data_IF_399546536810
#
_entry.id   IF_399546536810
#
_cell.length_a   1.000
_cell.length_b   1.000
_cell.length_c   1.000
_cell.angle_alpha   90.00
_cell.angle_beta   90.00
_cell.angle_gamma   90.00
#
_symmetry.space_group_name_H-M   'P 1'
#
loop_
_entity.id
_entity.type
_entity.pdbx_description
1 polymer ?
#
# COMPACT_ATOMS: atom_id res chain seq x y z
N UNK A 1 54.40 -35.10 21.97
CA UNK A 1 53.88 -35.18 20.43
C UNK A 1 54.83 -36.39 20.05
N UNK A 2 53.34 -37.42 19.27
CA UNK A 2 54.07 -38.40 18.99
C UNK A 2 53.79 -38.07 17.36
N UNK A 3 54.16 -38.57 16.56
CA UNK A 3 53.74 -37.96 14.93
C UNK A 3 54.02 -39.23 13.82
N UNK A 4 52.85 -39.32 13.20
CA UNK A 4 53.02 -40.73 12.81
C UNK A 4 53.86 -40.15 11.30
N UNK A 5 54.82 -40.88 11.30
CA UNK A 5 55.92 -41.34 9.99
C UNK A 5 55.54 -41.84 9.03
N UNK A 6 55.54 -40.98 7.50
CA UNK A 6 55.03 -42.65 6.58
C UNK A 6 56.61 -43.25 5.98
N UNK A 7 56.29 -44.72 6.49
CA UNK A 7 57.56 -45.32 6.32
C UNK A 7 57.86 -45.57 4.39
N UNK A 8 57.08 -44.90 3.79
CA UNK A 8 57.26 -45.14 2.25
C UNK A 8 58.08 -43.70 1.80
N UNK A 9 58.44 -42.75 2.62
CA UNK A 9 59.03 -41.32 2.52
C UNK A 9 60.24 -41.53 3.23
N UNK A 10 61.36 -40.57 2.46
CA UNK A 10 62.22 -40.29 3.77
C UNK A 10 62.11 -39.14 4.83
N UNK A 11 62.72 -39.54 5.69
CA UNK A 11 62.66 -38.71 6.86
C UNK A 11 62.72 -37.17 6.26
N UNK A 12 63.54 -36.74 5.72
CA UNK A 12 63.23 -35.42 5.16
C UNK A 12 62.02 -35.21 4.51
N UNK A 13 61.56 -35.90 3.84
CA UNK A 13 60.23 -35.67 3.17
C UNK A 13 58.96 -35.44 4.20
N UNK A 14 59.22 -36.71 5.12
CA UNK A 14 57.95 -36.49 6.43
C UNK A 14 58.10 -34.96 7.10
N UNK A 15 59.54 -34.50 7.50
CA UNK A 15 59.27 -33.46 7.98
C UNK A 15 59.60 -32.16 7.16
N UNK A 16 59.75 -32.23 5.52
CA UNK A 16 59.05 -31.16 4.81
C UNK A 16 57.24 -31.02 5.18
N UNK A 17 56.75 -32.50 5.09
CA UNK A 17 55.31 -32.34 4.98
C UNK A 17 54.86 -31.65 5.90
N UNK A 18 55.37 -32.02 7.30
CA UNK A 18 54.76 -31.43 8.60
C UNK A 18 55.09 -29.82 8.61
N UNK A 19 55.75 -29.38 8.25
CA UNK A 19 56.53 -28.15 7.50
C UNK A 19 55.60 -27.09 6.89
N UNK A 20 55.15 -27.66 5.93
CA UNK A 20 54.30 -27.20 4.74
C UNK A 20 52.83 -27.97 5.62
N UNK A 21 52.25 -28.33 6.16
CA UNK A 21 51.29 -28.44 6.61
C UNK A 21 50.88 -27.24 7.58
N UNK A 22 51.86 -27.14 8.71
CA UNK A 22 52.42 -25.98 9.77
C UNK A 22 51.82 -24.65 9.16
N UNK A 23 52.98 -24.74 7.94
CA UNK A 23 52.98 -23.52 7.18
C UNK A 23 51.49 -22.78 6.49
N UNK A 24 51.45 -23.84 5.63
CA UNK A 24 48.95 -23.94 5.69
C UNK A 24 48.52 -23.34 6.58
N UNK A 25 48.47 -24.08 7.97
CA UNK A 25 47.88 -24.14 8.91
C UNK A 25 47.87 -22.50 9.46
N UNK A 26 49.11 -22.09 9.64
CA UNK A 26 50.09 -20.91 9.56
C UNK A 26 48.72 -19.56 8.66
N UNK A 27 48.72 -19.49 7.30
CA UNK A 27 48.61 -18.51 6.50
C UNK A 27 46.88 -18.69 6.53
N UNK A 28 46.01 -19.82 7.05
CA UNK A 28 44.71 -20.24 7.55
C UNK A 28 44.63 -19.24 8.47
N UNK A 29 44.49 -19.67 9.63
CA UNK A 29 44.73 -18.97 10.97
C UNK A 29 44.63 -17.38 10.68
N UNK A 30 45.89 -16.52 9.88
CA UNK A 30 45.81 -15.48 9.54
C UNK A 30 44.63 -14.84 9.17
N UNK A 31 44.39 -15.45 7.87
CA UNK A 31 43.30 -15.07 7.27
C UNK A 31 42.05 -15.21 7.84
N UNK A 32 41.81 -15.95 8.77
CA UNK A 32 40.42 -16.39 9.57
C UNK A 32 40.76 -14.91 10.80
N UNK A 33 41.89 -14.79 11.13
CA UNK A 33 42.17 -13.48 11.96
C UNK A 33 41.53 -12.12 11.20
N UNK A 34 41.55 -12.06 10.23
CA UNK A 34 40.88 -10.72 9.54
C UNK A 34 39.79 -11.07 9.06
N UNK A 35 38.98 -12.15 8.99
CA UNK A 35 37.66 -12.66 8.69
C UNK A 35 36.86 -12.13 9.25
N UNK A 36 37.07 -12.56 10.70
CA UNK A 36 36.35 -12.64 12.09
C UNK A 36 35.64 -11.52 12.06
N UNK A 37 36.67 -10.37 12.34
CA UNK A 37 35.73 -9.05 12.66
C UNK A 37 34.99 -8.54 11.73
N UNK A 38 35.30 -8.42 10.42
CA UNK A 38 34.69 -8.01 9.38
C UNK A 38 33.04 -8.40 9.47
N UNK A 39 33.15 -9.90 9.63
CA UNK A 39 31.89 -10.85 9.47
C UNK A 39 31.08 -10.05 10.45
N UNK A 40 31.54 -10.26 11.85
CA UNK A 40 31.47 -9.52 12.79
C UNK A 40 30.99 -8.31 13.40
N UNK A 41 31.18 -7.07 12.67
CA UNK A 41 30.73 -6.32 11.94
C UNK A 41 29.66 -6.10 11.00
N UNK A 42 29.81 -6.81 10.18
CA UNK A 42 28.23 -6.85 9.26
C UNK A 42 26.97 -7.58 10.00
N UNK A 43 27.06 -8.88 11.04
CA UNK A 43 26.00 -9.27 11.86
C UNK A 43 25.67 -7.96 12.94
N UNK A 44 26.77 -7.18 13.77
CA UNK A 44 25.94 -5.82 14.62
C UNK A 44 25.47 -5.45 13.40
N UNK A 45 25.55 -4.77 12.19
CA UNK A 45 24.92 -3.68 11.22
C UNK A 45 23.65 -4.36 10.99
N UNK A 46 23.91 -5.65 10.68
CA UNK A 46 22.26 -6.39 10.08
C UNK A 46 21.67 -6.34 11.44
N UNK A 47 22.01 -6.60 12.83
CA UNK A 47 21.34 -6.85 13.70
C UNK A 47 20.58 -5.73 14.38
N UNK A 48 21.66 -4.35 14.41
CA UNK A 48 21.18 -3.12 14.31
C UNK A 48 20.31 -2.64 13.60
N UNK A 49 20.32 -2.66 12.18
CA UNK A 49 19.15 -2.38 11.18
C UNK A 49 17.27 -3.40 11.42
N UNK A 50 17.84 -4.28 11.95
CA UNK A 50 16.71 -5.61 12.22
C UNK A 50 16.06 -4.62 13.77
N UNK A 51 16.88 -4.35 14.62
CA UNK A 51 16.27 -3.62 15.80
C UNK A 51 15.32 -2.62 15.66
N UNK A 52 15.95 -1.81 14.87
CA UNK A 52 15.37 -0.84 14.48
C UNK A 52 14.17 -0.59 13.65
N UNK A 53 14.12 -1.09 12.61
CA UNK A 53 13.13 -2.30 12.02
C UNK A 53 11.94 -3.08 12.59
N UNK A 54 12.21 -3.73 14.05
CA UNK A 54 11.46 -4.57 14.98
C UNK A 54 10.94 -3.25 15.99
N UNK A 55 11.45 -2.51 16.09
CA UNK A 55 10.95 -1.15 16.70
C UNK A 55 10.35 0.09 16.18
N UNK A 56 10.15 0.15 14.89
CA UNK A 56 9.60 0.95 13.99
C UNK A 56 8.06 -0.08 14.07
N UNK A 57 8.28 -1.08 13.73
CA UNK A 57 7.15 -2.17 13.65
C UNK A 57 6.34 -2.53 14.72
N UNK A 58 6.85 -2.20 16.06
CA UNK A 58 6.43 -1.99 17.58
C UNK A 58 5.22 -0.63 17.75
N UNK A 59 5.98 0.20 17.48
CA UNK A 59 5.18 1.44 17.22
C UNK A 59 4.08 1.51 16.48
N UNK A 60 4.15 1.06 15.33
CA UNK A 60 3.16 0.90 14.63
C UNK A 60 2.29 -0.31 15.10
N UNK A 61 2.70 -1.10 15.30
CA UNK A 61 1.67 -1.86 16.09
C UNK A 61 0.39 -2.04 17.35
N UNK A 62 1.02 -0.55 18.05
CA UNK A 62 0.32 -0.07 18.72
C UNK A 62 -0.83 0.46 18.38
N UNK A 63 -1.17 0.76 17.07
CA UNK A 63 -2.19 1.53 16.46
C UNK A 63 -3.32 0.28 16.26
N UNK A 64 -4.70 0.14 16.76
CA UNK A 64 -5.36 -0.62 16.49
C UNK A 64 -6.15 -0.20 15.00
N UNK A 65 -5.22 -0.66 14.06
CA UNK A 65 -5.61 -0.09 12.43
C UNK A 65 -7.24 -0.90 12.37
N UNK A 66 -8.02 0.69 12.26
CA UNK A 66 -9.40 0.27 11.77
C UNK A 66 -9.39 -0.96 10.62
N UNK A 67 -10.88 -1.66 10.31
CA UNK A 67 -10.51 -2.72 9.48
C UNK A 67 -10.16 -2.33 8.10
N UNK A 68 -11.12 -1.44 8.35
CA UNK A 68 -11.39 -0.66 6.45
C UNK A 68 -9.73 0.22 6.50
N UNK A 69 -8.83 0.40 6.95
CA UNK A 69 -7.74 0.63 6.79
C UNK A 69 -6.53 -0.38 5.71
N UNK A 70 -6.59 -1.79 5.59
CA UNK A 70 -6.66 -2.21 4.37
C UNK A 70 -7.26 -2.32 3.23
N UNK A 71 -8.30 -1.49 2.90
CA UNK A 71 -8.69 -1.05 1.72
C UNK A 71 -8.70 0.03 1.06
N UNK A 72 -8.80 0.65 0.21
CA UNK A 72 -8.89 2.04 -0.41
C UNK A 72 -9.89 2.79 0.40
N UNK A 73 -9.84 3.86 0.89
CA UNK A 73 -10.80 4.49 1.83
C UNK A 73 -10.82 5.89 2.10
N UNK A 74 -12.31 6.37 2.27
CA UNK A 74 -11.84 8.13 3.02
C UNK A 74 -13.35 8.49 3.38
N UNK A 75 -13.12 9.41 3.86
CA UNK A 75 -14.54 9.94 4.96
C UNK A 75 -15.05 10.84 3.79
N UNK A 76 -16.00 11.30 3.47
CA UNK A 76 -17.12 12.19 2.94
C UNK A 76 -17.16 13.16 3.50
N UNK A 77 -17.07 14.29 2.70
CA UNK A 77 -17.21 15.87 3.50
C UNK A 77 -18.59 15.88 4.71
N UNK A 78 -19.65 14.56 4.42
CA UNK A 78 -20.67 14.64 5.38
C UNK A 78 -20.23 13.54 6.71
N UNK A 79 -18.67 13.11 6.49
CA UNK A 79 -18.00 12.41 7.18
C UNK A 79 -18.51 10.63 7.64
N UNK A 80 -19.67 10.30 6.78
CA UNK A 80 -19.52 8.53 6.04
C UNK A 80 -18.39 8.14 5.75
N UNK A 81 -18.78 6.96 5.60
CA UNK A 81 -17.19 6.32 5.52
C UNK A 81 -17.43 5.77 3.86
N UNK A 82 -16.57 5.81 3.27
CA UNK A 82 -16.16 4.78 1.26
C UNK A 82 -14.86 4.01 1.55
N UNK A 83 -15.57 3.08 1.14
CA UNK A 83 -14.16 1.56 1.41
C UNK A 83 -14.02 1.11 -0.12
N UNK A 84 -12.55 0.78 -1.00
CA UNK A 84 -13.25 0.31 -1.99
C UNK A 84 -11.77 -1.00 -2.08
N UNK A 85 -12.47 -2.10 -2.47
CA UNK A 85 -11.03 -3.10 -2.84
C UNK A 85 -9.92 -2.78 -3.69
N UNK A 86 -8.37 -2.78 -3.13
CA UNK A 86 -7.59 -2.32 -3.90
C UNK A 86 -7.45 -3.56 -5.02
N UNK A 87 -7.44 -4.99 -5.00
CA UNK A 87 -7.30 -5.84 -6.20
C UNK A 87 -8.89 -6.98 -5.96
N UNK A 88 -8.91 -7.96 -6.53
CA UNK A 88 -9.53 -8.85 -6.35
C UNK A 88 -10.09 -9.65 -5.80
N UNK A 89 -8.79 -9.77 -4.57
CA UNK A 89 -9.80 -10.33 -3.27
C UNK A 89 -10.08 -9.83 -2.48
N UNK A 90 -9.53 -8.75 -2.24
CA UNK A 90 -9.80 -7.38 -1.16
C UNK A 90 -11.35 -6.90 -1.56
N UNK A 91 -11.82 -6.70 -3.32
CA UNK A 91 -12.93 -6.92 -3.22
C UNK A 91 -13.82 -7.83 -3.25
N UNK A 92 -13.67 -8.91 -3.65
CA UNK A 92 -14.32 -10.30 -2.90
C UNK A 92 -15.09 -10.32 -1.34
N UNK A 93 -13.72 -9.56 -0.37
CA UNK A 93 -13.86 -9.86 0.88
C UNK A 93 -14.55 -8.53 1.42
N UNK A 94 -14.29 -7.28 0.48
CA UNK A 94 -14.90 -6.02 1.19
C UNK A 94 -16.66 -6.23 0.60
N UNK A 95 -16.94 -6.72 -0.56
CA UNK A 95 -18.39 -6.87 -0.73
C UNK A 95 -19.23 -8.01 -0.29
N UNK A 96 -18.42 -9.10 0.10
CA UNK A 96 -19.03 -10.30 1.16
C UNK A 96 -19.10 -10.34 2.28
N UNK A 97 -18.00 -9.40 3.14
CA UNK A 97 -17.29 -9.76 4.45
C UNK A 97 -18.40 -8.07 5.15
N UNK A 98 -18.49 -7.25 4.51
CA UNK A 98 -18.54 -5.68 5.06
C UNK A 98 -19.57 -5.00 3.85
N UNK A 99 -20.14 -5.48 3.07
CA UNK A 99 -21.39 -5.09 2.46
C UNK A 99 -23.00 -5.15 3.51
N UNK A 100 -23.15 -3.92 4.16
CA UNK A 100 -24.61 -4.66 4.72
C UNK A 100 -25.94 -3.79 3.45
N UNK A 101 -27.58 -4.33 4.08
CA UNK A 101 -27.89 -4.07 2.99
C UNK A 101 -28.86 -2.69 3.18
N UNK A 102 -27.83 -1.75 3.91
CA UNK A 102 -28.29 -0.44 3.90
C UNK A 102 -27.21 0.75 3.39
N UNK A 103 -26.14 -0.43 2.94
CA UNK A 103 -25.02 0.46 2.37
C UNK A 103 -25.07 0.84 0.46
N UNK A 104 -24.76 1.72 0.11
CA UNK A 104 -24.39 1.90 -1.48
C UNK A 104 -23.16 1.76 -1.86
N UNK A 105 -23.65 0.47 -2.72
CA UNK A 105 -22.77 0.04 -3.69
C UNK A 105 -22.39 0.96 -5.13
N UNK A 106 -21.43 1.05 -5.32
CA UNK A 106 -20.46 1.78 -6.52
C UNK A 106 -19.48 1.20 -7.53
N UNK A 107 -19.67 1.14 -9.15
CA UNK A 107 -18.42 0.74 -9.73
C UNK A 107 -18.49 1.53 -10.71
N UNK A 108 -17.43 2.19 -11.61
CA UNK A 108 -17.26 2.81 -12.33
C UNK A 108 -17.63 2.06 -13.89
N UNK A 109 -18.18 2.04 -14.78
CA UNK A 109 -18.42 1.98 -16.07
C UNK A 109 -17.45 0.97 -16.87
N UNK A 110 -16.05 0.82 -16.49
CA UNK A 110 -14.92 0.48 -16.84
C UNK A 110 -14.53 -0.53 -16.39
N UNK A 111 -12.99 -1.48 -17.27
CA UNK A 111 -12.61 -3.18 -16.49
C UNK A 111 -11.59 -1.88 -15.84
N UNK A 112 -11.18 -2.92 -14.86
CA UNK A 112 -10.21 -2.57 -13.32
C UNK A 112 -10.99 -1.45 -12.70
N UNK A 113 -11.76 -0.93 -12.58
CA UNK A 113 -12.32 -0.47 -11.49
C UNK A 113 -12.73 -1.38 -10.46
N UNK A 114 -12.74 -0.43 -9.14
CA UNK A 114 -13.11 -1.06 -7.44
C UNK A 114 -13.87 -1.33 -7.36
N UNK A 115 -14.88 -2.27 -6.71
CA UNK A 115 -15.91 -2.44 -6.11
C UNK A 115 -15.66 -1.36 -4.52
N UNK A 116 -16.78 -0.66 -4.60
CA UNK A 116 -16.83 0.64 -3.87
C UNK A 116 -17.96 0.24 -3.34
N UNK A 117 -17.84 0.93 -1.84
CA UNK A 117 -19.34 0.81 -0.91
C UNK A 117 -19.62 2.08 0.16
N UNK A 118 -20.42 3.01 0.10
CA UNK A 118 -20.70 3.79 0.51
C UNK A 118 -21.56 3.32 1.86
N UNK A 119 -20.95 3.56 2.96
CA UNK A 119 -21.13 2.86 3.92
C UNK A 119 -22.69 3.60 5.05
N UNK A 120 -23.95 3.32 4.61
CA UNK A 120 -24.92 3.77 5.07
C UNK A 120 -25.98 3.20 5.99
N UNK A 121 -26.99 3.65 6.89
CA UNK A 121 -27.62 3.03 8.05
C UNK A 121 -29.35 2.91 6.73
N UNK A 122 -29.14 3.41 5.61
CA UNK A 122 -30.84 3.53 5.41
C UNK A 122 -30.78 4.21 3.82
N UNK A 123 -30.09 3.22 3.09
CA UNK A 123 -29.57 3.31 1.33
C UNK A 123 -29.76 4.58 0.64
N UNK A 124 -28.89 5.70 1.68
CA UNK A 124 -29.63 6.86 1.14
C UNK A 124 -28.30 7.48 2.19
N UNK A 125 -27.54 8.64 1.21
CA UNK A 125 -26.89 9.31 1.74
C UNK A 125 -26.82 11.06 0.97
N UNK A 126 -26.32 12.16 1.28
CA UNK A 126 -26.42 13.44 0.86
C UNK A 126 -25.69 13.39 -0.47
N UNK A 127 -26.47 14.03 -1.38
CA UNK A 127 -26.14 14.14 -2.96
C UNK A 127 -24.23 14.52 -3.20
N UNK A 128 -24.06 15.56 -2.09
CA UNK A 128 -22.54 15.19 -1.87
C UNK A 128 -21.77 14.21 -2.06
N UNK A 129 -22.08 13.71 -0.84
CA UNK A 129 -21.27 12.11 -0.47
C UNK A 129 -21.17 11.50 -1.64
N UNK A 130 -22.83 10.93 -2.03
CA UNK A 130 -23.00 10.26 -3.17
C UNK A 130 -21.80 10.37 -4.52
N UNK A 131 -21.85 11.89 -5.16
CA UNK A 131 -21.02 12.51 -5.91
C UNK A 131 -19.20 12.03 -5.62
N UNK A 132 -19.06 12.38 -4.11
CA UNK A 132 -17.85 11.61 -3.62
C UNK A 132 -17.48 10.04 -3.98
N UNK A 133 -18.29 9.09 -3.57
CA UNK A 133 -18.05 8.26 -3.35
C UNK A 133 -17.95 7.96 -5.07
N UNK A 134 -18.86 8.44 -6.00
CA UNK A 134 -18.40 8.31 -7.66
C UNK A 134 -17.15 8.79 -8.16
N UNK A 135 -16.83 9.56 -7.62
CA UNK A 135 -15.31 10.39 -7.94
C UNK A 135 -14.58 8.77 -7.43
N UNK A 136 -14.39 8.76 -6.33
CA UNK A 136 -13.45 7.94 -5.98
C UNK A 136 -13.55 6.32 -6.43
N UNK A 137 -14.70 5.80 -7.20
CA UNK A 137 -14.77 4.79 -7.51
C UNK A 137 -14.10 4.83 -9.05
N UNK A 138 -14.21 6.26 -10.05
CA UNK A 138 -13.70 6.75 -11.23
C UNK A 138 -12.07 6.77 -10.65
N UNK A 139 -11.64 7.26 -9.83
CA UNK A 139 -10.40 7.68 -9.49
C UNK A 139 -8.86 6.27 -9.39
N UNK A 140 -9.94 5.65 -8.78
CA UNK A 140 -8.72 3.99 -8.86
C UNK A 140 -8.99 2.95 -9.80
N UNK A 141 -9.88 3.19 -11.24
CA UNK A 141 -10.34 2.87 -11.77
C UNK A 141 -9.05 2.69 -12.88
N UNK A 142 -9.25 1.56 -14.12
CA UNK A 142 -8.23 2.04 -15.48
C UNK A 142 -8.75 3.96 -16.03
N UNK A 143 -9.61 4.35 -15.57
CA UNK A 143 -9.84 5.85 -16.47
C UNK A 143 -8.44 6.95 -16.41
N UNK A 144 -8.11 6.69 -14.35
CA UNK A 144 -7.41 7.26 -13.92
C UNK A 144 -5.76 6.93 -14.93
N UNK A 145 -5.41 5.99 -15.19
CA UNK A 145 -4.55 5.21 -15.69
C UNK A 145 -4.66 5.60 -17.01
N UNK A 146 -5.41 5.81 -17.82
CA UNK A 146 -5.79 5.83 -19.37
C UNK A 146 -5.95 7.28 -19.56
N UNK A 147 -5.58 8.40 -18.34
CA UNK A 147 -5.53 9.79 -18.68
C UNK A 147 -6.68 10.32 -19.30
N UNK A 148 -8.35 9.64 -18.62
CA UNK A 148 -9.35 10.04 -19.11
C UNK A 148 -10.16 11.47 -18.18
N UNK A 149 -10.14 11.96 -18.78
CA UNK A 149 -10.99 13.82 -18.33
C UNK A 149 -12.50 13.45 -17.36
N UNK A 150 -13.14 12.01 -17.71
CA UNK A 150 -14.27 11.74 -16.96
C UNK A 150 -14.50 10.13 -17.20
N UNK A 151 -15.56 9.67 -16.14
CA UNK A 151 -15.94 7.76 -16.39
C UNK A 151 -17.16 8.42 -15.61
N UNK A 152 -17.98 7.07 -16.36
CA UNK A 152 -19.63 6.86 -15.89
C UNK A 152 -19.22 6.37 -14.64
N UNK A 153 -20.26 6.45 -13.89
CA UNK A 153 -20.13 5.28 -12.63
C UNK A 153 -21.69 5.46 -11.97
N UNK A 154 -22.10 3.90 -12.11
CA UNK A 154 -23.11 4.19 -11.45
C UNK A 154 -23.19 3.18 -9.75
N UNK A 155 -24.09 3.58 -9.53
CA UNK A 155 -24.91 3.08 -8.06
C UNK A 155 -26.18 2.27 -8.20
N UNK A 156 -25.82 0.96 -7.25
CA UNK A 156 -27.12 0.21 -6.94
C UNK A 156 -26.70 -0.46 -5.27
N UNK A 157 -28.26 -0.83 -4.99
CA UNK A 157 -28.21 -1.60 -3.55
C UNK A 157 -27.21 -2.79 -3.45
N UNK A 158 -27.00 -2.97 -2.49
CA UNK A 158 -26.52 -4.76 -1.85
C UNK A 158 -27.30 -5.59 -2.78
N UNK A 159 -28.51 -5.75 -2.87
CA UNK A 159 -29.19 -6.96 -3.57
C UNK A 159 -29.38 -7.20 -4.34
N UNK A 160 -28.48 -5.59 -5.47
CA UNK A 160 -28.65 -5.61 -6.87
C UNK A 160 -27.16 -6.67 -7.00
N UNK A 161 -26.11 -7.14 -5.71
CA UNK A 161 -24.88 -7.26 -6.77
C UNK A 161 -24.82 -8.62 -5.90
N UNK A 162 -24.82 -9.37 -7.29
CA UNK A 162 -24.75 -11.20 -7.08
C UNK A 162 -23.27 -11.65 -7.73
N UNK A 163 -23.11 -12.38 -7.35
CA UNK A 163 -21.94 -13.45 -7.25
C UNK A 163 -22.22 -14.54 -8.65
N UNK A 164 -23.24 -14.52 -8.74
CA UNK A 164 -24.28 -15.61 -9.53
C UNK A 164 -23.94 -14.66 -10.89
N UNK A 165 -23.69 -15.79 -11.91
CA UNK A 165 -23.54 -15.50 -13.34
C UNK A 165 -24.45 -15.89 -14.16
N UNK A 166 -25.16 -15.35 -15.38
CA UNK A 166 -26.23 -15.53 -16.03
C UNK A 166 -25.67 -17.45 -16.43
N UNK A 167 -26.77 -18.11 -16.35
CA UNK A 167 -26.63 -19.34 -17.48
C UNK A 167 -25.23 -19.98 -17.71
N UNK A 168 -24.51 -20.56 -16.68
CA UNK A 168 -23.78 -21.60 -17.16
C UNK A 168 -22.02 -21.36 -16.86
N UNK A 169 -22.05 -20.15 -17.33
CA UNK A 169 -20.96 -19.48 -16.95
C UNK A 169 -20.56 -19.04 -15.42
N UNK A 170 -19.09 -18.98 -15.64
CA UNK A 170 -18.02 -18.87 -14.21
C UNK A 170 -18.06 -17.40 -14.18
N UNK A 171 -18.05 -16.78 -12.89
CA UNK A 171 -17.59 -15.42 -13.26
C UNK A 171 -15.95 -15.14 -12.87
N UNK A 172 -15.06 -14.52 -13.37
CA UNK A 172 -13.41 -14.50 -12.16
C UNK A 172 -13.63 -13.98 -11.19
N UNK A 173 -12.27 -14.73 -10.62
CA UNK A 173 -12.14 -13.74 -9.03
C UNK A 173 -12.41 -12.31 -9.28
N UNK A 174 -12.87 -11.48 -8.42
CA UNK A 174 -13.99 -10.02 -7.77
C UNK A 174 -14.86 -9.72 -8.96
N UNK A 175 -15.32 -10.38 -9.76
CA UNK A 175 -16.43 -10.27 -10.38
C UNK A 175 -17.33 -10.17 -10.10
N UNK A 176 -18.83 -9.55 -10.44
CA UNK A 176 -19.55 -9.30 -9.57
C UNK A 176 -21.05 -8.72 -11.27
N UNK A 177 -22.12 -9.71 -10.73
CA UNK A 177 -23.19 -9.30 -11.82
C UNK A 177 -23.97 -8.01 -11.08
N UNK A 178 -24.48 -7.32 -11.73
CA UNK A 178 -25.95 -6.33 -11.15
C UNK A 178 -27.01 -6.26 -12.10
N UNK A 179 -27.94 -6.58 -11.21
CA UNK A 179 -29.50 -6.86 -11.80
C UNK A 179 -29.89 -5.89 -11.43
N UNK A 180 -30.93 -5.24 -12.36
CA UNK A 180 -31.67 -3.91 -11.66
C UNK A 180 -31.62 -3.07 -12.59
N UNK A 181 -32.56 -1.32 -11.75
CA UNK A 181 -31.95 -0.33 -12.41
C UNK A 181 -30.77 0.06 -12.09
N UNK A 182 -29.81 1.06 -12.78
CA UNK A 182 -28.17 1.85 -12.19
C UNK A 182 -29.00 3.44 -11.84
N UNK A 183 -28.49 3.71 -10.46
CA UNK A 183 -28.73 4.99 -10.63
C UNK A 183 -27.32 5.39 -11.39
N UNK A 184 -27.17 6.57 -12.19
CA UNK A 184 -25.65 7.40 -13.29
C UNK A 184 -25.67 8.11 -12.83
N UNK A 185 -24.19 8.06 -12.81
CA UNK A 185 -23.12 9.33 -12.17
C UNK A 185 -22.47 10.00 -13.36
N UNK A 186 -22.77 10.63 -14.76
CA UNK A 186 -21.76 10.83 -15.92
C UNK A 186 -21.36 12.19 -16.09
N UNK A 187 -20.45 11.44 -16.97
CA UNK A 187 -18.97 12.26 -16.46
C UNK A 187 -18.63 13.03 -15.43
N UNK A 188 -18.56 12.08 -14.62
CA UNK A 188 -17.71 11.88 -13.28
C UNK A 188 -16.31 12.27 -13.69
N UNK A 189 -16.01 13.76 -13.11
CA UNK A 189 -14.39 14.24 -13.02
C UNK A 189 -13.05 13.44 -12.28
N UNK A 190 -12.32 12.87 -13.29
CA UNK A 190 -11.39 12.44 -12.04
C UNK A 190 -10.49 13.36 -11.22
N UNK A 191 -11.34 13.89 -10.32
CA UNK A 191 -10.42 15.26 -9.69
C UNK A 191 -10.10 14.61 -7.77
N UNK A 192 -9.10 14.30 -7.64
CA UNK A 192 -8.22 13.46 -6.61
C UNK A 192 -7.21 14.54 -5.87
N UNK A 193 -7.06 14.14 -4.55
CA UNK A 193 -6.58 15.05 -3.43
C UNK A 193 -5.98 13.82 -2.30
N UNK A 194 -4.76 14.67 -2.00
CA UNK A 194 -4.00 13.52 -0.76
C UNK A 194 -3.65 14.68 0.48
N UNK A 195 -3.99 14.69 1.76
CA UNK A 195 -4.07 15.28 2.62
C UNK A 195 -3.45 14.81 4.13
N UNK A 196 -3.19 15.85 5.20
CA UNK A 196 -3.03 14.92 6.36
C UNK A 196 -4.16 15.95 7.51
N UNK A 197 -4.43 14.93 8.58
CA UNK A 197 -4.96 15.38 9.75
C UNK A 197 -4.53 14.77 10.85
N UNK A 198 -4.96 16.22 11.66
CA UNK A 198 -4.83 15.19 12.98
C UNK A 198 -5.79 14.18 13.89
N UNK A 199 -5.12 13.35 14.00
CA UNK A 199 -6.08 12.29 15.46
C UNK A 199 -5.47 12.33 16.18
N UNK A 200 -6.33 12.13 17.23
CA UNK A 200 -5.64 12.15 18.87
C UNK A 200 -4.16 12.59 18.68
N UNK A 201 -3.94 13.50 18.03
CA UNK A 201 -2.49 14.32 18.51
C UNK A 201 -1.54 14.13 17.59
N UNK A 202 -1.86 12.60 16.72
CA UNK A 202 -0.79 12.06 15.34
C UNK A 202 -1.51 12.81 14.33
N UNK A 203 -0.25 12.71 13.36
CA UNK A 203 -0.71 12.96 11.99
C UNK A 203 -1.53 11.36 11.16
N UNK A 204 -1.95 11.55 10.60
CA UNK A 204 -2.90 10.53 10.47
C UNK A 204 -3.24 11.00 8.09
N UNK A 205 -2.18 10.53 6.99
CA UNK A 205 -2.71 10.40 6.05
C UNK A 205 -4.11 10.25 5.58
N UNK A 206 -4.56 11.36 4.74
CA UNK A 206 -6.29 10.80 3.74
C UNK A 206 -6.46 11.18 2.50
N UNK A 207 -6.69 10.68 1.68
CA UNK A 207 -6.92 10.99 0.28
C UNK A 207 -8.08 10.48 -0.03
N UNK A 208 -8.86 11.15 -1.34
CA UNK A 208 -10.04 10.71 -1.76
C UNK A 208 -10.08 11.98 -2.84
N UNK A 209 -11.64 12.30 -2.74
CA UNK A 209 -12.40 13.34 -4.14
C UNK A 209 -11.43 14.42 -3.34
N UNK A 210 -11.38 15.55 -3.86
CA UNK A 210 -10.79 17.08 -3.46
C UNK A 210 -11.81 17.72 -2.60
N UNK A 211 -13.25 18.11 -3.06
CA UNK A 211 -14.24 18.16 -1.66
C UNK A 211 -13.93 17.77 -0.40
N UNK A 212 -13.97 16.16 -0.40
CA UNK A 212 -13.74 15.66 1.02
C UNK A 212 -12.88 15.71 1.80
N UNK A 213 -11.52 15.48 1.33
CA UNK A 213 -10.12 15.68 1.93
C UNK A 213 -9.92 17.39 1.70
N UNK A 214 -10.22 18.46 1.31
CA UNK A 214 -10.00 19.74 1.83
C UNK A 214 -10.98 20.31 3.00
N UNK A 215 -11.64 19.34 3.19
CA UNK A 215 -12.57 19.38 4.60
C UNK A 215 -12.25 18.50 5.92
N UNK A 216 -11.92 17.41 5.17
CA UNK A 216 -11.27 16.44 6.29
C UNK A 216 -9.72 16.57 7.16
N UNK A 217 -8.93 17.54 5.84
CA UNK A 217 -7.46 17.88 6.54
C UNK A 217 -7.31 19.43 6.41
N UNK A 218 -5.94 19.19 8.02
CA UNK A 218 -5.43 20.22 7.85
C UNK A 218 -4.81 20.94 6.70
N UNK A 219 -4.19 20.18 5.86
CA UNK A 219 -3.59 20.50 4.92
C UNK A 219 -3.83 19.55 3.64
N UNK A 220 -3.85 19.82 2.22
CA UNK A 220 -3.81 18.81 1.12
C UNK A 220 -3.06 19.35 -0.07
N UNK A 221 -3.08 18.39 -0.83
CA UNK A 221 -2.62 18.54 -2.57
C UNK A 221 -3.37 18.07 -2.94
N UNK A 222 -3.53 18.93 -4.17
CA UNK A 222 -4.24 18.11 -5.50
C UNK A 222 -3.37 17.33 -5.80
N UNK A 223 -3.96 16.29 -6.28
CA UNK A 223 -2.80 15.16 -7.56
C UNK A 223 -3.63 15.09 -8.54
N UNK A 224 -3.08 14.92 -9.89
CA UNK A 224 -3.24 14.78 -10.91
C UNK A 224 -2.75 13.80 -11.69
N UNK A 225 -3.57 13.29 -13.01
CA UNK A 225 -2.77 12.32 -14.13
C UNK A 225 -1.41 13.20 -14.46
N UNK A 226 -0.42 11.92 -14.34
CA UNK A 226 0.73 12.96 -14.71
C UNK A 226 1.90 12.08 -15.50
N UNK A 227 2.77 12.37 -14.94
CA UNK A 227 4.27 11.42 -15.59
C UNK A 227 5.42 10.50 -15.01
N UNK A 228 4.95 11.48 -13.30
CA UNK A 228 5.76 10.57 -12.15
C UNK A 228 5.35 9.77 -11.83
N UNK A 229 6.11 8.01 -11.21
CA UNK A 229 5.77 7.32 -11.06
C UNK A 229 4.93 7.41 -9.47
N UNK A 230 3.99 6.46 -9.11
CA UNK A 230 3.53 6.63 -7.61
C UNK A 230 4.76 6.62 -6.56
N UNK A 231 5.71 5.95 -6.57
CA UNK A 231 7.04 6.47 -5.55
C UNK A 231 7.38 7.64 -5.99
N UNK A 232 8.07 7.73 -6.45
CA UNK A 232 8.61 9.32 -6.61
C UNK A 232 7.87 10.40 -6.07
N UNK A 233 6.31 10.12 -6.45
CA UNK A 233 5.36 11.31 -6.18
C UNK A 233 4.76 10.95 -4.49
N UNK A 234 5.06 9.93 -4.28
CA UNK A 234 5.11 9.39 -2.55
C UNK A 234 5.87 10.38 -1.63
N UNK A 235 7.52 10.02 -2.27
CA UNK A 235 8.66 10.58 -2.17
C UNK A 235 8.94 12.25 -2.01
N UNK A 236 8.30 12.87 -3.11
CA UNK A 236 7.60 14.61 -3.19
C UNK A 236 6.62 14.85 -2.38
N UNK A 237 5.65 13.69 -1.87
CA UNK A 237 4.43 14.45 -1.24
C UNK A 237 4.91 14.49 0.27
N UNK A 238 6.12 13.15 0.69
CA UNK A 238 6.26 13.01 1.81
C UNK A 238 7.25 14.85 2.73
N UNK A 239 7.72 15.11 1.86
CA UNK A 239 8.63 16.18 2.16
C UNK A 239 7.78 17.02 2.21
N UNK A 240 6.61 17.57 0.96
CA UNK A 240 5.47 18.43 1.33
C UNK A 240 4.95 18.35 2.73
N UNK A 241 4.93 17.22 3.04
CA UNK A 241 4.08 16.78 4.53
C UNK A 241 4.83 16.99 5.55
N UNK A 242 6.25 16.77 5.51
CA UNK A 242 6.72 17.11 6.77
C UNK A 242 6.94 18.34 6.86
N UNK A 243 7.18 19.12 5.76
CA UNK A 243 7.30 20.91 5.83
C UNK A 243 6.01 21.06 6.25
N UNK A 244 5.20 20.94 5.71
CA UNK A 244 3.44 21.76 6.01
C UNK A 244 2.86 21.10 8.02
N UNK A 245 3.55 19.89 8.05
CA UNK A 245 3.60 19.54 9.48
C UNK A 245 4.23 20.32 10.75
N UNK A 246 6.19 20.05 9.84
CA UNK A 246 6.26 21.06 10.85
C UNK A 246 7.43 20.32 11.35
N UNK A 247 6.93 18.58 11.08
CA UNK A 247 8.16 17.48 12.17
C UNK A 247 8.41 16.60 10.71
N UNK A 248 9.52 16.31 11.17
CA UNK A 248 10.56 15.08 9.89
C UNK A 248 10.01 13.67 10.86
N UNK A 249 10.43 12.64 9.94
CA UNK A 249 9.97 11.58 9.98
C UNK A 249 8.48 10.74 10.54
N UNK A 250 8.00 11.69 9.81
CA UNK A 250 5.89 11.69 10.97
C UNK A 250 5.07 10.64 9.93
N UNK A 251 5.78 10.80 8.28
CA UNK A 251 4.92 10.29 7.45
C UNK A 251 5.67 9.01 6.82
N UNK A 252 5.25 8.16 7.12
CA UNK A 252 5.47 6.91 6.43
C UNK A 252 4.87 6.95 4.90
N UNK A 253 6.33 6.48 3.94
CA UNK A 253 6.08 5.95 2.62
C UNK A 253 5.25 5.55 2.09
N UNK A 254 5.49 4.29 2.78
CA UNK A 254 4.22 2.89 2.48
C UNK A 254 2.79 3.00 2.25
N UNK A 255 2.86 4.10 3.55
CA UNK A 255 1.38 4.54 3.90
C UNK A 255 0.81 5.74 3.05
N UNK A 256 1.58 6.55 2.01
CA UNK A 256 1.28 7.72 1.50
C UNK A 256 1.37 7.10 0.31
N UNK A 257 2.17 5.78 -0.54
CA UNK A 257 1.92 5.31 -1.64
C UNK A 257 0.27 4.17 -1.84
N UNK A 258 0.17 3.82 -0.55
CA UNK A 258 -1.10 2.84 -0.32
C UNK A 258 -2.67 3.84 -0.69
N UNK A 259 -2.21 5.22 -0.41
CA UNK A 259 -3.48 6.17 -0.64
C UNK A 259 -3.60 6.85 -2.19
N UNK A 260 -2.24 6.35 -2.61
CA UNK A 260 -2.51 7.26 -4.29
C UNK A 260 -2.99 6.29 -5.54
N UNK A 261 -3.84 6.48 -6.25
CA UNK A 261 -4.43 5.89 -7.32
C UNK A 261 -3.18 5.32 -8.39
N UNK A 262 -3.65 4.07 -8.96
CA UNK A 262 -2.96 3.59 -9.59
C UNK A 262 -2.55 4.29 -10.99
N UNK A 263 -1.16 4.03 -11.35
CA UNK A 263 -0.60 5.83 -12.85
C UNK A 263 0.40 6.58 -12.34
N UNK A 264 0.95 7.24 -13.43
CA UNK A 264 1.54 8.10 -13.11
C UNK A 264 1.01 9.64 -13.14
N UNK A 265 1.50 10.19 -11.40
CA UNK A 265 0.74 10.99 -11.04
C UNK A 265 1.76 12.78 -11.31
N UNK A 266 1.04 13.56 -10.86
CA UNK A 266 1.61 14.79 -10.71
C UNK A 266 1.08 15.37 -9.78
N UNK A 267 1.82 16.00 -8.56
CA UNK A 267 1.03 16.61 -7.42
C UNK A 267 1.21 18.08 -8.15
N UNK A 268 0.07 19.10 -7.51
CA UNK A 268 0.14 20.64 -8.49
C UNK A 268 0.46 20.86 -7.20
N UNK A 269 1.24 21.89 -6.85
CA UNK A 269 1.58 22.92 -5.76
C UNK A 269 0.59 24.04 -5.78
N UNK A 270 -0.48 24.17 -4.65
CA UNK A 270 -0.61 25.82 -4.74
C UNK A 270 0.13 26.58 -4.12
#
# INVERSE_FOLDING_TARGET
MQLAIDLKKSLQQNADLYYQKSKKAKKKLAGLSKAIPLIEGKIAEAEEKNALKAESREITRKKKRQWFERFHWFRTSDGLLVVAGRDAGSNEALVKKHMEDGDLYFHAEIFGAPHTILKTEKNSAPKKSLEEASVFAAVFSRAWKQKLATADVYSVMPEQVSKKAPAGEALGAGAFMIYGKRNWFRKTKLEFAIGAMKENGEWKVISGPLSAVKKNSAFFFKVEQGQQSKGETAKQLRKLFEEKAGAKNVFELDEIISMLPNGDLTVQME
#
